data_IF_008997602084
#
_entry.id   IF_008997602084
#
_cell.length_a   1.000
_cell.length_b   1.000
_cell.length_c   1.000
_cell.angle_alpha   90.00
_cell.angle_beta   90.00
_cell.angle_gamma   90.00
#
_symmetry.space_group_name_H-M   'P 1'
#
loop_
_entity.id
_entity.type
_entity.pdbx_description
1 polymer ?
#
# COMPACT_ATOMS: atom_id res chain seq x y z
N UNK A 1 1.37 6.98 3.98
CA UNK A 1 0.85 6.07 2.99
C UNK A 1 0.82 6.61 2.25
N UNK A 2 1.00 7.33 1.09
CA UNK A 2 0.55 7.66 -0.63
C UNK A 2 -0.61 7.10 -0.99
N UNK A 3 -1.89 7.93 -0.23
CA UNK A 3 -3.32 7.68 -1.32
C UNK A 3 -3.13 8.72 -2.30
N UNK A 4 -3.16 7.96 -3.50
CA UNK A 4 -3.59 8.63 -4.56
C UNK A 4 -5.00 9.36 -4.48
N UNK A 5 -5.21 10.51 -4.40
CA UNK A 5 -6.47 10.77 -4.44
C UNK A 5 -6.20 11.96 -5.75
N UNK A 6 -6.57 10.82 -6.98
CA UNK A 6 -6.81 11.26 -8.08
C UNK A 6 -8.28 11.72 -9.18
N UNK A 7 -8.57 12.51 -8.69
CA UNK A 7 -10.14 12.90 -9.56
C UNK A 7 -9.79 12.50 -11.19
N UNK A 8 -10.69 11.60 -11.31
CA UNK A 8 -11.25 11.35 -12.49
C UNK A 8 -10.04 10.92 -14.18
N UNK A 9 -9.06 10.18 -13.74
CA UNK A 9 -7.74 9.38 -14.61
C UNK A 9 -7.50 7.98 -14.20
N UNK A 10 -8.92 7.08 -15.03
CA UNK A 10 -7.94 5.70 -15.35
C UNK A 10 -6.15 5.99 -15.30
N UNK A 11 -6.01 4.78 -14.86
CA UNK A 11 -4.48 4.07 -15.12
C UNK A 11 -4.65 3.99 -15.99
N UNK A 12 -3.12 4.51 -17.04
CA UNK A 12 -3.03 4.24 -18.38
C UNK A 12 -2.76 3.12 -18.73
N UNK A 13 -3.43 2.23 -20.10
CA UNK A 13 -2.84 0.85 -20.12
C UNK A 13 -1.60 0.57 -20.04
N UNK A 14 -0.34 1.14 -20.36
CA UNK A 14 1.11 1.33 -20.03
C UNK A 14 1.45 0.91 -18.71
N UNK A 15 0.96 1.58 -17.66
CA UNK A 15 1.43 1.78 -16.34
C UNK A 15 0.81 0.38 -16.01
N UNK A 16 -0.41 0.17 -16.07
CA UNK A 16 -1.47 -0.68 -15.69
C UNK A 16 -0.67 -2.37 -16.48
N UNK A 17 -0.09 -2.22 -17.56
CA UNK A 17 1.20 -3.43 -18.06
C UNK A 17 2.14 -3.65 -17.20
N UNK A 18 2.83 -2.60 -16.86
CA UNK A 18 3.69 -3.12 -16.00
C UNK A 18 3.52 -3.71 -14.51
N UNK A 19 2.78 -2.37 -13.93
CA UNK A 19 1.87 -2.72 -12.83
C UNK A 19 2.00 -4.41 -12.75
N UNK A 20 1.01 -5.25 -13.68
CA UNK A 20 0.63 -6.71 -14.08
C UNK A 20 2.03 -7.11 -13.93
N UNK A 21 2.94 -7.14 -14.74
CA UNK A 21 3.84 -7.88 -15.24
C UNK A 21 4.54 -8.04 -13.95
N UNK A 22 4.81 -6.71 -12.44
CA UNK A 22 5.88 -7.05 -11.70
C UNK A 22 4.90 -7.55 -10.66
N UNK A 23 3.24 -7.40 -10.68
CA UNK A 23 2.88 -7.89 -9.45
C UNK A 23 2.89 -9.49 -9.85
N UNK A 24 2.37 -9.82 -10.73
CA UNK A 24 2.62 -11.54 -11.30
C UNK A 24 3.93 -12.24 -11.14
N UNK A 25 5.04 -11.43 -11.31
CA UNK A 25 6.18 -12.04 -11.01
C UNK A 25 6.31 -12.06 -9.61
N UNK A 26 6.22 -11.23 -8.81
CA UNK A 26 5.76 -10.92 -7.04
C UNK A 26 5.12 -12.19 -6.76
N UNK A 27 3.83 -12.75 -7.22
CA UNK A 27 3.29 -13.46 -6.94
C UNK A 27 3.81 -14.90 -7.20
N UNK A 28 4.30 -15.26 -8.17
CA UNK A 28 4.61 -16.10 -8.94
C UNK A 28 6.11 -16.41 -8.17
N UNK A 29 6.97 -15.72 -7.19
CA UNK A 29 7.85 -16.12 -6.84
C UNK A 29 7.29 -16.46 -5.23
N UNK A 30 6.28 -15.91 -4.85
CA UNK A 30 5.44 -15.89 -3.61
C UNK A 30 5.31 -17.34 -3.19
N UNK A 31 4.69 -17.94 -4.61
CA UNK A 31 4.38 -18.86 -4.42
C UNK A 31 5.10 -20.50 -4.49
N UNK A 32 5.65 -20.17 -5.55
CA UNK A 32 6.76 -21.29 -6.41
C UNK A 32 8.17 -21.25 -5.01
N UNK A 33 8.69 -20.10 -5.01
CA UNK A 33 9.81 -20.25 -3.85
C UNK A 33 9.75 -19.88 -2.35
N UNK A 34 8.47 -19.04 -1.98
CA UNK A 34 8.46 -19.35 -0.51
C UNK A 34 7.00 -19.50 0.33
N UNK A 35 6.50 -20.39 -0.92
CA UNK A 35 4.98 -21.28 -0.64
C UNK A 35 3.85 -20.58 0.39
N UNK A 36 3.96 -19.41 -0.18
CA UNK A 36 3.45 -18.37 0.38
C UNK A 36 2.40 -17.38 -0.52
N UNK A 37 1.10 -17.36 0.61
CA UNK A 37 -0.17 -17.13 -0.31
C UNK A 37 -0.46 -15.51 0.53
N UNK A 38 -0.76 -14.72 -0.57
CA UNK A 38 -0.50 -13.38 0.04
C UNK A 38 -2.04 -12.75 0.59
N UNK A 39 -3.55 -12.94 0.05
CA UNK A 39 -4.57 -12.99 0.74
C UNK A 39 -5.23 -11.83 0.74
N UNK A 40 -4.31 -10.84 0.34
CA UNK A 40 -4.89 -9.76 0.16
C UNK A 40 -4.41 -8.50 -0.67
N UNK A 41 -4.26 -9.31 -2.09
CA UNK A 41 -3.97 -8.48 -3.36
C UNK A 41 -4.84 -7.14 -3.46
N UNK A 42 -4.31 -5.80 -3.32
CA UNK A 42 -5.58 -4.72 -4.05
C UNK A 42 -4.77 -3.86 -4.36
N UNK A 43 -5.16 -2.65 -5.29
CA UNK A 43 -4.32 -1.79 -5.59
C UNK A 43 -3.61 -0.86 -4.45
N UNK A 44 -4.50 -0.19 -3.10
CA UNK A 44 -3.73 -0.07 -1.66
C UNK A 44 -2.33 -0.63 -1.72
N UNK A 45 -2.43 -1.93 -1.43
CA UNK A 45 -1.30 -2.85 -1.09
C UNK A 45 -0.03 -2.75 -2.47
N UNK A 46 -0.23 -2.11 -3.66
CA UNK A 46 0.70 -2.11 -4.60
C UNK A 46 1.07 -0.42 -4.21
N UNK A 47 2.76 -0.79 -3.50
CA UNK A 47 3.44 0.34 -3.91
C UNK A 47 4.07 0.69 -5.15
N UNK A 48 3.81 2.14 -5.48
CA UNK A 48 5.07 2.84 -6.65
C UNK A 48 6.16 3.30 -6.32
N UNK A 49 7.75 2.54 -7.00
CA UNK A 49 8.25 3.20 -6.25
C UNK A 49 8.72 4.65 -6.58
N UNK A 50 9.72 5.55 -6.12
CA UNK A 50 10.04 7.15 -6.39
C UNK A 50 11.60 6.74 -6.57
N UNK A 51 11.88 7.06 -8.23
CA UNK A 51 13.27 6.91 -8.51
C UNK A 51 13.68 8.85 -8.70
N UNK A 52 12.63 9.57 -8.25
CA UNK A 52 13.13 10.71 -7.69
C UNK A 52 13.05 11.72 -6.55
N UNK A 53 14.19 11.10 -5.45
CA UNK A 53 14.37 12.06 -4.29
C UNK A 53 14.33 13.02 -4.20
N UNK A 54 14.35 14.77 -5.23
CA UNK A 54 14.27 15.46 -5.22
C UNK A 54 12.79 15.74 -4.83
N UNK A 55 11.59 14.91 -4.54
CA UNK A 55 10.28 15.13 -4.16
C UNK A 55 10.20 14.78 -3.16
N UNK A 56 11.22 14.05 -2.16
CA UNK A 56 11.23 13.89 -0.80
C UNK A 56 12.22 15.05 -0.37
N UNK A 57 13.46 15.20 -0.91
CA UNK A 57 13.92 16.44 -0.58
C UNK A 57 13.10 17.72 -0.50
N UNK A 58 12.29 17.78 -1.26
CA UNK A 58 11.30 19.35 -1.19
C UNK A 58 10.30 19.10 -0.31
N UNK A 59 9.80 17.88 0.18
CA UNK A 59 8.94 17.64 0.94
C UNK A 59 9.58 17.57 2.14
N UNK A 60 10.84 17.14 2.25
CA UNK A 60 11.15 18.06 4.23
C UNK A 60 11.84 19.23 4.32
N UNK A 61 12.46 20.02 3.08
CA UNK A 61 12.15 21.04 3.04
C UNK A 61 11.24 21.86 3.32
N UNK A 62 10.19 22.14 2.49
CA UNK A 62 8.85 22.25 3.23
C UNK A 62 7.94 21.86 4.48
N UNK A 63 8.79 20.67 4.87
CA UNK A 63 8.18 20.72 6.22
C UNK A 63 9.07 21.70 7.85
N UNK A 64 10.09 21.79 7.21
CA UNK A 64 11.14 22.43 8.21
C UNK A 64 11.06 23.58 8.19
N UNK A 65 10.84 24.04 6.78
CA UNK A 65 10.38 25.98 6.48
C UNK A 65 8.40 26.33 7.10
N UNK A 66 7.55 25.11 6.95
CA UNK A 66 6.63 25.38 7.67
C UNK A 66 6.16 24.36 8.05
N UNK A 67 6.60 24.29 9.04
CA UNK A 67 6.05 23.00 10.23
C UNK A 67 4.49 22.41 9.68
N UNK A 68 4.15 21.23 9.46
CA UNK A 68 2.44 20.83 9.30
C UNK A 68 1.97 20.85 11.00
N UNK A 69 0.99 20.80 11.08
CA UNK A 69 0.14 21.22 12.17
C UNK A 69 -0.33 19.93 12.61
N UNK A 70 0.09 19.73 14.19
CA UNK A 70 0.90 18.45 15.08
C UNK A 70 0.49 18.67 16.30
N UNK A 71 -0.36 17.89 16.84
CA UNK A 71 -0.21 17.41 17.85
C UNK A 71 0.47 16.68 19.06
N UNK A 72 0.93 17.52 20.05
CA UNK A 72 1.76 17.24 20.36
C UNK A 72 1.33 16.23 21.99
N UNK A 73 1.48 15.19 22.35
CA UNK A 73 1.72 14.30 23.53
C UNK A 73 2.94 14.20 24.57
N UNK A 74 3.21 13.39 25.58
CA UNK A 74 4.05 12.77 26.24
C UNK A 74 4.58 11.51 25.78
N UNK A 75 4.18 11.13 25.02
CA UNK A 75 4.31 9.74 24.04
C UNK A 75 4.73 9.85 22.96
N UNK A 76 3.79 10.87 21.74
CA UNK A 76 4.06 10.88 20.95
C UNK A 76 3.94 12.13 20.20
N UNK A 77 4.07 12.90 19.20
CA UNK A 77 3.49 13.95 18.13
C UNK A 77 3.15 13.28 16.51
N UNK A 78 1.67 13.65 16.84
CA UNK A 78 0.61 13.20 15.94
C UNK A 78 1.02 14.64 14.52
N UNK A 79 1.41 14.31 13.51
CA UNK A 79 1.45 15.47 12.42
C UNK A 79 0.08 14.90 11.40
N UNK A 80 -0.47 16.02 11.24
CA UNK A 80 -1.43 16.51 10.00
C UNK A 80 -0.70 16.12 8.68
N UNK A 81 -0.97 15.21 7.96
CA UNK A 81 -0.34 14.67 6.64
C UNK A 81 -0.25 15.68 5.43
N UNK A 82 0.85 15.79 5.25
CA UNK A 82 1.30 16.94 3.99
C UNK A 82 1.00 16.13 2.81
N UNK A 83 0.74 16.96 1.23
CA UNK A 83 0.70 16.39 0.18
C UNK A 83 2.30 16.13 -0.18
N UNK A 84 2.24 15.31 -0.79
CA UNK A 84 3.74 15.21 -1.48
C UNK A 84 3.61 15.40 -3.04
N UNK A 85 4.56 16.34 -3.35
CA UNK A 85 4.29 16.51 -4.80
C UNK A 85 4.39 15.39 -5.92
N UNK A 86 3.90 15.67 -6.96
CA UNK A 86 3.75 14.73 -8.00
C UNK A 86 5.16 14.38 -8.29
N UNK A 87 5.84 12.92 -8.38
CA UNK A 87 6.97 12.69 -8.63
C UNK A 87 7.28 12.71 -10.25
N UNK A 88 8.50 13.39 -10.39
CA UNK A 88 8.37 13.02 -11.90
C UNK A 88 8.81 12.01 -12.90
N UNK A 89 9.10 11.06 -12.20
CA UNK A 89 9.33 9.41 -12.29
C UNK A 89 8.96 8.33 -11.26
N UNK A 90 8.17 7.66 -12.08
CA UNK A 90 7.53 6.76 -10.63
C UNK A 90 8.46 5.59 -11.02
N UNK A 91 9.10 5.10 -10.08
CA UNK A 91 9.66 3.61 -10.09
C UNK A 91 8.83 2.40 -9.86
N UNK A 92 9.69 1.44 -10.20
CA UNK A 92 9.08 -0.06 -10.31
C UNK A 92 7.83 -0.32 -9.14
N UNK A 93 6.82 -0.97 -9.59
CA UNK A 93 5.44 -1.17 -8.19
C UNK A 93 6.20 -2.31 -7.54
N UNK A 94 5.60 -2.72 -6.44
CA UNK A 94 6.08 -3.27 -5.31
C UNK A 94 4.83 -4.04 -4.71
N UNK A 95 4.77 -4.98 -4.54
CA UNK A 95 3.57 -5.73 -3.74
C UNK A 95 4.24 -5.65 -2.30
N UNK A 96 3.58 -5.57 -1.34
CA UNK A 96 3.48 -5.29 0.25
C UNK A 96 2.25 -5.42 0.82
N UNK A 97 2.36 -5.25 2.43
CA UNK A 97 1.17 -5.93 3.03
C UNK A 97 1.51 -7.10 3.48
N UNK A 98 2.01 -7.82 4.05
CA UNK A 98 2.00 -9.79 4.02
C UNK A 98 1.13 -9.32 5.67
N UNK A 99 0.72 -8.91 6.09
CA UNK A 99 -0.17 -8.79 7.50
C UNK A 99 -0.82 -9.84 7.73
N UNK A 100 -1.84 -10.06 6.36
CA UNK A 100 -2.60 -11.32 6.57
C UNK A 100 -2.10 -12.33 5.44
N UNK A 101 -0.64 -12.56 5.14
CA UNK A 101 -0.49 -13.70 4.57
C UNK A 101 -0.54 -14.97 5.15
N UNK A 102 -0.74 -15.94 4.44
CA UNK A 102 -0.61 -17.56 4.80
C UNK A 102 0.76 -18.13 4.35
N UNK A 103 1.47 -19.53 4.60
CA UNK A 103 1.82 -20.85 4.53
C UNK A 103 0.85 -21.56 3.63
N UNK A 104 1.26 -22.55 2.85
CA UNK A 104 1.13 -23.30 2.50
C UNK A 104 -0.80 -23.29 1.83
N UNK A 105 -1.61 -22.47 2.23
CA UNK A 105 -3.22 -22.10 2.11
C UNK A 105 -4.11 -22.21 3.09
N UNK A 106 -5.70 -22.39 3.73
CA UNK A 106 -6.04 -22.56 4.29
C UNK A 106 -7.37 -23.42 4.22
N UNK A 107 -7.86 -23.06 5.00
CA UNK A 107 -8.95 -24.01 5.60
C UNK A 107 -10.54 -22.77 5.22
N UNK A 108 -11.90 -23.81 4.94
CA UNK A 108 -12.94 -22.83 4.59
C UNK A 108 -12.89 -21.94 6.02
N UNK A 109 -12.96 -22.16 7.01
CA UNK A 109 -13.13 -21.01 8.17
C UNK A 109 -12.06 -19.72 8.61
N UNK A 110 -11.33 -19.64 7.10
CA UNK A 110 -10.31 -18.74 7.45
C UNK A 110 -10.68 -16.96 6.91
N UNK A 111 -11.00 -15.77 7.59
CA UNK A 111 -11.10 -15.18 7.03
C UNK A 111 -10.25 -14.34 6.40
N UNK A 112 -10.10 -14.45 5.20
CA UNK A 112 -9.11 -14.11 4.00
C UNK A 112 -9.85 -13.07 2.68
N UNK A 113 -9.10 -12.16 2.50
CA UNK A 113 -9.74 -11.22 1.42
C UNK A 113 -10.51 -10.49 1.83
N UNK A 114 -10.57 -8.93 1.31
CA UNK A 114 -12.04 -8.34 1.68
C UNK A 114 -12.67 -8.52 0.56
N UNK A 115 -14.14 -8.07 1.10
CA UNK A 115 -15.41 -8.58 0.66
C UNK A 115 -15.32 -8.44 -0.66
N UNK A 116 -15.22 -7.31 -1.58
CA UNK A 116 -14.88 -6.94 -2.96
C UNK A 116 -13.91 -7.44 -4.04
N UNK A 117 -13.02 -8.06 -3.07
CA UNK A 117 -11.88 -8.92 -3.69
C UNK A 117 -12.45 -10.59 -3.88
N UNK A 118 -13.04 -10.97 -3.06
CA UNK A 118 -13.19 -12.09 -2.38
C UNK A 118 -13.18 -13.56 -3.52
N UNK A 119 -12.34 -14.56 -3.32
CA UNK A 119 -12.53 -15.39 -4.46
C UNK A 119 -13.52 -16.39 -3.78
N UNK A 120 -14.37 -17.04 -5.29
CA UNK A 120 -15.68 -17.61 -4.65
C UNK A 120 -15.50 -18.81 -4.06
N UNK A 121 -14.06 -19.81 -3.86
CA UNK A 121 -13.95 -20.99 -2.85
C UNK A 121 -14.02 -20.16 -1.59
N UNK A 122 -13.41 -18.85 -1.06
CA UNK A 122 -13.61 -18.54 0.16
C UNK A 122 -15.01 -18.17 0.59
N UNK A 123 -15.92 -17.70 -0.30
CA UNK A 123 -16.94 -17.00 -0.40
C UNK A 123 -18.26 -18.28 -0.25
N UNK A 124 -17.34 -19.23 -0.57
CA UNK A 124 -18.28 -20.60 -0.41
C UNK A 124 -17.98 -21.77 0.28
N UNK A 125 -17.00 -21.39 1.46
CA UNK A 125 -16.55 -21.61 2.77
C UNK A 125 -15.62 -22.56 2.23
N UNK A 126 -14.73 -22.95 1.04
CA UNK A 126 -14.16 -24.24 1.03
C UNK A 126 -12.91 -23.91 1.24
N UNK A 127 -11.66 -24.98 0.92
CA UNK A 127 -10.65 -25.12 1.19
C UNK A 127 -9.54 -24.05 0.04
N UNK A 128 -9.08 -23.34 0.33
CA UNK A 128 -8.46 -22.56 -0.73
C UNK A 128 -6.62 -22.41 -0.48
N UNK A 129 -5.75 -22.13 -1.59
CA UNK A 129 -5.03 -21.77 -1.79
C UNK A 129 -4.14 -20.87 -2.68
N UNK A 130 -3.29 -20.91 -3.41
CA UNK A 130 -2.26 -20.01 -4.36
C UNK A 130 -3.44 -19.47 -5.18
N UNK A 131 -4.43 -20.28 -5.77
CA UNK A 131 -5.22 -19.57 -6.56
C UNK A 131 -6.02 -18.43 -6.47
N UNK A 132 -6.38 -17.99 -5.16
CA UNK A 132 -7.20 -16.73 -4.43
C UNK A 132 -6.30 -15.65 -4.70
N UNK A 133 -4.66 -15.43 -5.03
CA UNK A 133 -4.34 -14.04 -4.99
C UNK A 133 -4.29 -14.27 -6.65
N UNK A 134 -4.60 -14.78 -7.90
CA UNK A 134 -4.93 -14.81 -8.72
C UNK A 134 -6.32 -14.26 -8.95
N UNK A 135 -7.37 -14.69 -8.37
CA UNK A 135 -8.66 -14.06 -8.61
C UNK A 135 -8.57 -12.42 -7.57
N UNK A 136 -8.00 -11.99 -7.27
CA UNK A 136 -7.40 -11.02 -6.29
C UNK A 136 -7.18 -9.41 -7.44
N UNK A 137 -5.79 -10.22 -8.35
CA UNK A 137 -5.13 -9.93 -9.44
C UNK A 137 -6.20 -9.51 -10.81
N UNK A 138 -7.05 -10.41 -10.54
CA UNK A 138 -8.25 -9.92 -11.94
C UNK A 138 -9.51 -9.10 -11.24
N UNK A 139 -9.47 -9.53 -10.16
CA UNK A 139 -11.09 -8.37 -9.06
C UNK A 139 -10.15 -7.07 -9.20
N UNK A 140 -8.64 -6.51 -9.22
CA UNK A 140 -8.45 -5.74 -9.12
C UNK A 140 -8.18 -5.07 -10.78
N UNK A 141 -8.03 -5.85 -11.60
CA UNK A 141 -8.02 -5.17 -12.94
C UNK A 141 -9.13 -4.54 -13.45
N UNK A 142 -10.48 -5.64 -13.07
CA UNK A 142 -11.56 -5.27 -12.80
C UNK A 142 -11.94 -3.77 -12.29
N UNK A 143 -11.96 -3.66 -10.94
CA UNK A 143 -12.27 -2.56 -10.41
C UNK A 143 -11.77 -0.94 -11.04
N UNK A 144 -10.44 -1.31 -11.50
CA UNK A 144 -9.63 -0.22 -11.68
C UNK A 144 -10.13 0.22 -13.61
N UNK A 145 -10.27 -0.70 -14.33
CA UNK A 145 -10.79 -0.47 -15.23
C UNK A 145 -12.44 -0.01 -15.42
N UNK A 146 -13.51 -0.65 -14.78
CA UNK A 146 -14.36 0.25 -14.92
C UNK A 146 -14.88 0.73 -13.52
N UNK A 147 -14.43 1.73 -12.45
CA UNK A 147 -14.67 2.50 -11.95
C UNK A 147 -14.64 3.43 -12.40
N UNK A 148 -16.08 4.06 -12.62
CA UNK A 148 -16.78 5.42 -12.39
C UNK A 148 -17.73 5.36 -11.01
N UNK A 149 -17.41 4.30 -9.53
CA UNK A 149 -17.75 4.15 -8.55
C UNK A 149 -17.39 5.10 -7.73
N UNK A 150 -16.82 6.42 -8.16
CA UNK A 150 -17.25 7.92 -7.47
C UNK A 150 -18.60 8.27 -7.02
N UNK A 151 -20.12 7.47 -7.50
CA UNK A 151 -21.07 7.81 -7.24
C UNK A 151 -22.06 6.85 -6.24
N UNK A 152 -21.30 5.78 -5.73
CA UNK A 152 -22.21 4.54 -5.20
C UNK A 152 -21.70 4.86 -3.63
N UNK A 153 -20.60 5.08 -3.29
CA UNK A 153 -20.18 5.35 -2.10
C UNK A 153 -20.17 6.84 -1.45
N UNK A 154 -21.14 7.13 -0.97
CA UNK A 154 -21.37 8.59 -0.07
C UNK A 154 -21.28 8.00 1.04
N UNK A 155 -19.63 8.11 1.04
CA UNK A 155 -19.08 8.16 2.38
C UNK A 155 -19.38 9.46 3.25
N UNK A 156 -20.04 9.37 4.59
CA UNK A 156 -20.49 10.32 5.43
C UNK A 156 -18.92 10.85 5.79
N UNK A 157 -19.05 12.16 5.58
CA UNK A 157 -17.95 13.53 6.19
C UNK A 157 -16.92 12.76 7.32
N UNK A 158 -16.10 12.82 7.59
CA UNK A 158 -14.67 12.83 8.38
C UNK A 158 -14.65 11.20 9.28
N UNK A 159 -13.46 10.90 8.67
CA UNK A 159 -12.30 10.17 9.88
C UNK A 159 -11.32 10.28 9.23
N UNK A 160 -10.66 11.20 10.36
CA UNK A 160 -9.29 11.61 9.96
C UNK A 160 -8.46 10.35 10.40
N UNK A 161 -7.51 9.86 9.72
CA UNK A 161 -6.63 8.88 9.51
C UNK A 161 -5.15 9.40 10.21
N UNK A 162 -5.37 8.88 11.36
CA UNK A 162 -4.25 8.69 12.35
C UNK A 162 -3.06 8.11 11.78
N UNK A 163 -2.10 8.21 11.51
CA UNK A 163 -0.67 7.04 11.40
C UNK A 163 0.25 7.48 12.70
N UNK A 164 0.13 6.50 13.49
CA UNK A 164 0.69 6.02 14.58
C UNK A 164 1.95 5.95 14.57
N UNK A 165 3.37 6.82 14.48
CA UNK A 165 4.53 6.02 14.57
C UNK A 165 5.01 6.30 15.70
N UNK A 166 5.42 5.22 16.33
CA UNK A 166 6.28 5.40 18.09
C UNK A 166 7.35 5.27 17.64
N UNK A 167 8.11 5.85 18.20
CA UNK A 167 9.52 5.89 18.14
C UNK A 167 10.38 4.84 18.36
N UNK A 168 10.17 3.46 18.85
CA UNK A 168 11.42 2.49 19.27
C UNK A 168 11.87 1.73 18.32
N UNK A 169 11.90 2.08 17.33
CA UNK A 169 12.88 1.06 16.07
C UNK A 169 14.02 1.84 15.50
N UNK A 170 14.39 2.95 16.00
CA UNK A 170 15.48 3.54 15.14
C UNK A 170 16.59 4.34 15.67
N UNK A 171 17.04 3.45 16.98
CA UNK A 171 18.08 3.70 17.90
C UNK A 171 19.02 3.21 17.42
N UNK A 172 19.68 2.24 16.81
CA UNK A 172 20.87 1.82 16.43
C UNK A 172 21.79 1.64 14.97
N UNK A 173 21.10 3.04 14.61
CA UNK A 173 22.11 3.05 13.49
C UNK A 173 22.94 4.82 13.26
N UNK A 174 23.16 5.64 13.84
CA UNK A 174 23.32 6.69 13.81
C UNK A 174 23.35 7.49 14.94
N UNK A 175 24.79 7.76 15.75
CA UNK A 175 25.33 8.98 16.26
C UNK A 175 26.70 7.88 17.02
N UNK A 176 27.45 8.82 16.29
CA UNK A 176 28.97 9.11 16.94
C UNK A 176 29.02 10.60 16.80
N UNK A 177 29.13 11.37 17.93
CA UNK A 177 29.04 12.76 18.12
C UNK A 177 30.74 13.36 17.83
N UNK A 178 30.67 14.50 16.96
CA UNK A 178 31.81 14.85 16.61
C UNK A 178 31.26 16.33 17.95
N UNK A 179 32.40 16.33 18.43
CA UNK A 179 32.23 17.34 19.96
C UNK A 179 34.35 17.63 20.14
N UNK A 180 34.94 18.43 19.53
CA UNK A 180 36.26 19.09 19.90
C UNK A 180 37.72 18.86 18.80
N UNK A 181 37.60 19.63 17.89
CA UNK A 181 38.86 20.61 17.92
C UNK A 181 38.18 21.77 16.45
#
# INVERSE_FOLDING_TARGET
MLQYRHSRHKLTEELLRQVLSCVLRAIDYLHSECHLVHTDIKASNIMLGLDDDSVLQAFEANEMANPSPRNIYPDRTIYHSRLIDRPKAIGLPVLSDFGLARFEGGNADDDIQPEIYRAPEVLLDMDWNYPVDIWNVGAMIWISSTTNICSMLTIPPRTSFQINITPQKWQHTLARPLENF
#
